data_IF_184855916682
#
_entry.id   IF_184855916682
#
_cell.length_a   1.000
_cell.length_b   1.000
_cell.length_c   1.000
_cell.angle_alpha   90.00
_cell.angle_beta   90.00
_cell.angle_gamma   90.00
#
_symmetry.space_group_name_H-M   'P 1'
#
loop_
_entity.id
_entity.type
_entity.pdbx_description
1 polymer ?
2 branched ?
3 non-polymer ?
4 water ?
#
# COMPACT_ATOMS: atom_id res chain seq x y z
N UNK A 1 -5.47 -21.14 38.44
CA UNK A 1 -4.55 -20.58 37.45
C UNK A 1 -3.19 -21.28 37.47
N UNK A 2 -3.04 -22.28 38.32
CA UNK A 2 -1.82 -23.07 38.41
C UNK A 2 -1.82 -24.31 37.52
N UNK A 3 -2.93 -25.12 37.43
CA UNK A 3 -2.82 -26.43 36.78
C UNK A 3 -2.75 -26.39 35.26
N UNK A 4 -3.37 -25.37 34.68
CA UNK A 4 -3.36 -25.20 33.23
C UNK A 4 -2.03 -24.64 32.75
N UNK A 5 -1.49 -23.68 33.50
CA UNK A 5 -0.15 -23.17 33.26
C UNK A 5 0.87 -24.30 33.37
N UNK A 6 0.67 -25.26 34.28
CA UNK A 6 1.66 -26.32 34.29
C UNK A 6 1.27 -27.50 33.40
N UNK A 7 0.04 -27.51 32.86
CA UNK A 7 -0.21 -28.28 31.64
C UNK A 7 0.67 -27.76 30.53
N UNK A 8 0.71 -26.44 30.38
CA UNK A 8 1.43 -25.83 29.27
C UNK A 8 2.94 -26.00 29.45
N UNK A 9 3.43 -25.91 30.68
CA UNK A 9 4.85 -26.16 30.90
C UNK A 9 5.25 -27.59 30.57
N UNK A 10 4.33 -28.54 30.72
CA UNK A 10 4.65 -29.95 30.59
C UNK A 10 4.52 -30.44 29.16
N UNK A 11 5.19 -29.77 28.23
CA UNK A 11 5.24 -30.27 26.86
C UNK A 11 6.66 -30.76 26.52
N UNK A 12 7.60 -29.83 26.29
CA UNK A 12 8.99 -30.16 26.03
C UNK A 12 9.87 -28.92 26.13
N UNK A 13 10.73 -28.89 27.15
CA UNK A 13 11.68 -27.82 27.36
C UNK A 13 13.08 -28.44 27.44
N UNK A 14 14.04 -27.85 26.72
CA UNK A 14 15.36 -28.46 26.56
C UNK A 14 16.52 -27.63 27.10
N UNK A 15 16.31 -26.37 27.46
CA UNK A 15 17.38 -25.53 28.02
C UNK A 15 16.78 -24.73 29.17
N UNK A 16 17.18 -25.03 30.39
CA UNK A 16 16.67 -24.30 31.54
C UNK A 16 15.59 -25.07 32.27
N UNK A 17 15.02 -24.39 33.27
CA UNK A 17 14.21 -25.07 34.27
C UNK A 17 12.88 -24.37 34.54
N UNK A 18 12.16 -24.82 35.56
CA UNK A 18 10.77 -24.41 35.70
C UNK A 18 10.65 -22.91 35.97
N UNK A 19 11.34 -22.36 36.99
CA UNK A 19 11.81 -23.03 38.19
C UNK A 19 11.55 -22.11 39.39
N UNK A 20 10.36 -22.27 39.97
CA UNK A 20 9.42 -23.22 39.38
C UNK A 20 7.99 -22.75 39.22
N UNK A 21 7.27 -23.52 38.41
CA UNK A 21 5.84 -23.35 38.22
C UNK A 21 5.11 -24.44 38.99
N UNK A 22 5.31 -24.38 40.31
CA UNK A 22 4.82 -25.42 41.21
C UNK A 22 3.31 -25.47 41.20
N UNK A 23 2.78 -26.69 41.04
CA UNK A 23 1.35 -26.89 40.81
C UNK A 23 0.50 -26.47 42.00
N UNK A 24 1.07 -26.35 43.19
CA UNK A 24 0.28 -25.99 44.35
C UNK A 24 0.52 -24.58 44.87
N UNK A 25 1.00 -23.69 44.01
CA UNK A 25 1.31 -22.32 44.40
C UNK A 25 0.69 -21.35 43.42
N UNK A 26 0.37 -20.15 43.91
CA UNK A 26 -0.30 -19.14 43.10
C UNK A 26 0.69 -18.49 42.14
N UNK A 27 0.37 -18.40 40.85
CA UNK A 27 1.35 -17.88 39.88
C UNK A 27 1.56 -16.38 39.94
N UNK A 28 0.78 -15.63 40.71
CA UNK A 28 0.97 -14.20 40.87
C UNK A 28 1.63 -13.82 42.19
N UNK A 29 2.12 -14.80 42.96
CA UNK A 29 2.84 -14.49 44.19
C UNK A 29 4.14 -13.75 43.93
N UNK A 30 4.61 -13.69 42.68
CA UNK A 30 5.84 -13.02 42.32
C UNK A 30 7.02 -13.95 42.15
N UNK A 31 6.87 -15.23 42.47
CA UNK A 31 7.93 -16.21 42.31
C UNK A 31 7.95 -16.85 40.93
N UNK A 32 6.80 -16.88 40.24
CA UNK A 32 6.69 -17.55 38.96
C UNK A 32 7.40 -16.72 37.91
N UNK A 33 8.59 -17.15 37.51
CA UNK A 33 9.36 -16.40 36.52
C UNK A 33 8.70 -16.48 35.16
N UNK A 34 8.66 -15.34 34.49
CA UNK A 34 8.07 -15.26 33.17
C UNK A 34 6.58 -15.17 33.18
N UNK A 35 5.96 -14.78 34.29
CA UNK A 35 4.52 -14.57 34.28
C UNK A 35 4.14 -13.17 34.75
N UNK A 36 3.20 -12.61 34.02
CA UNK A 36 2.64 -11.30 34.29
C UNK A 36 1.20 -11.49 34.78
N UNK A 37 0.80 -10.62 35.69
CA UNK A 37 -0.51 -10.73 36.31
C UNK A 37 -1.14 -9.35 36.36
N UNK A 38 -2.42 -9.29 35.96
CA UNK A 38 -3.24 -8.14 36.24
C UNK A 38 -3.54 -8.10 37.72
N UNK A 39 -3.11 -7.00 38.31
CA UNK A 39 -3.48 -6.51 39.62
C UNK A 39 -3.13 -7.44 40.77
N UNK A 40 -2.06 -8.18 40.55
CA UNK A 40 -1.54 -9.10 41.53
C UNK A 40 -2.46 -10.26 41.78
N UNK A 41 -3.46 -10.46 40.93
CA UNK A 41 -4.47 -11.49 41.14
C UNK A 41 -4.47 -12.50 40.00
N UNK A 42 -4.59 -12.06 38.75
CA UNK A 42 -4.92 -12.98 37.67
C UNK A 42 -3.84 -12.93 36.58
N UNK A 43 -3.67 -14.05 35.88
CA UNK A 43 -2.59 -14.16 34.89
C UNK A 43 -3.01 -13.45 33.61
N UNK A 44 -2.13 -12.60 33.09
CA UNK A 44 -2.40 -11.80 31.89
C UNK A 44 -1.35 -11.94 30.80
N UNK A 45 -0.16 -12.45 31.11
CA UNK A 45 0.86 -12.63 30.10
C UNK A 45 1.77 -13.79 30.44
N UNK A 46 2.33 -14.39 29.40
CA UNK A 46 3.36 -15.42 29.52
C UNK A 46 4.58 -14.97 28.74
N UNK A 47 5.73 -14.92 29.41
CA UNK A 47 6.96 -14.38 28.83
C UNK A 47 8.10 -15.35 29.16
N UNK A 48 8.26 -16.38 28.32
CA UNK A 48 9.35 -17.34 28.50
C UNK A 48 10.12 -17.44 27.19
N UNK A 49 11.43 -17.22 27.28
CA UNK A 49 12.29 -17.13 26.10
C UNK A 49 13.61 -17.85 26.35
N UNK A 50 14.20 -18.36 25.28
CA UNK A 50 15.53 -18.97 25.30
C UNK A 50 15.57 -20.16 26.27
N UNK A 51 14.53 -20.99 26.22
CA UNK A 51 14.50 -22.22 26.99
C UNK A 51 14.55 -23.45 26.10
N UNK A 52 14.73 -23.26 24.80
CA UNK A 52 14.74 -24.40 23.90
C UNK A 52 13.43 -25.15 23.86
N UNK A 53 12.31 -24.45 24.05
CA UNK A 53 11.02 -25.10 23.96
C UNK A 53 10.89 -25.77 22.60
N UNK A 54 10.80 -27.10 22.64
CA UNK A 54 10.81 -27.92 21.44
C UNK A 54 9.49 -28.64 21.20
N UNK A 55 8.55 -28.54 22.12
CA UNK A 55 7.32 -29.28 22.06
C UNK A 55 6.25 -28.56 21.29
N UNK A 56 5.01 -28.78 21.70
CA UNK A 56 3.82 -28.28 21.02
C UNK A 56 2.99 -27.46 21.99
N UNK A 57 2.52 -26.30 21.53
CA UNK A 57 1.60 -25.50 22.34
C UNK A 57 0.21 -26.11 22.23
N UNK A 58 -0.43 -26.32 23.38
CA UNK A 58 -1.82 -26.77 23.43
C UNK A 58 -2.66 -25.57 23.91
N UNK A 59 -3.33 -24.92 22.97
CA UNK A 59 -4.00 -23.67 23.25
C UNK A 59 -5.25 -23.84 24.10
N UNK A 60 -5.79 -25.06 24.18
CA UNK A 60 -6.91 -25.29 25.09
C UNK A 60 -6.49 -25.05 26.54
N UNK A 61 -5.22 -25.31 26.88
CA UNK A 61 -4.71 -24.94 28.18
C UNK A 61 -4.73 -23.43 28.38
N UNK A 62 -4.31 -22.67 27.36
CA UNK A 62 -4.27 -21.22 27.49
C UNK A 62 -5.64 -20.58 27.46
N UNK A 63 -6.66 -21.29 26.94
CA UNK A 63 -8.02 -20.76 26.98
C UNK A 63 -8.58 -20.74 28.39
N UNK A 64 -8.04 -21.54 29.30
CA UNK A 64 -8.52 -21.56 30.68
C UNK A 64 -7.94 -20.42 31.52
N UNK A 65 -7.16 -19.50 30.91
CA UNK A 65 -6.78 -18.23 31.52
C UNK A 65 -7.64 -17.13 30.91
N UNK A 66 -8.67 -16.63 31.61
CA UNK A 66 -9.64 -15.75 30.96
C UNK A 66 -9.16 -14.34 30.72
N UNK A 67 -8.10 -13.88 31.39
CA UNK A 67 -7.62 -12.53 31.17
C UNK A 67 -6.22 -12.52 30.60
N UNK A 68 -5.79 -13.61 29.98
CA UNK A 68 -4.50 -13.62 29.32
C UNK A 68 -4.56 -12.72 28.09
N UNK A 69 -3.59 -11.81 28.00
CA UNK A 69 -3.57 -10.82 26.93
C UNK A 69 -2.27 -10.83 26.14
N UNK A 70 -1.17 -11.34 26.69
CA UNK A 70 0.10 -11.25 25.98
C UNK A 70 0.83 -12.59 26.05
N UNK A 71 1.34 -13.03 24.91
CA UNK A 71 2.17 -14.22 24.81
C UNK A 71 3.46 -13.82 24.10
N UNK A 72 4.60 -14.17 24.71
CA UNK A 72 5.91 -13.87 24.15
C UNK A 72 6.79 -15.09 24.37
N UNK A 73 7.03 -15.84 23.30
CA UNK A 73 7.78 -17.08 23.33
C UNK A 73 9.02 -16.99 22.44
N UNK A 74 9.70 -15.84 22.49
CA UNK A 74 10.79 -15.58 21.56
C UNK A 74 11.96 -16.53 21.74
N UNK A 75 12.64 -16.80 20.63
CA UNK A 75 13.89 -17.55 20.58
C UNK A 75 13.79 -18.89 21.31
N UNK A 76 12.97 -19.78 20.75
CA UNK A 76 12.92 -21.16 21.19
C UNK A 76 13.01 -22.03 19.95
N UNK A 77 12.50 -23.25 20.04
CA UNK A 77 12.59 -24.21 18.94
C UNK A 77 11.22 -24.75 18.57
N UNK A 78 10.18 -23.93 18.76
CA UNK A 78 8.83 -24.38 18.46
C UNK A 78 8.68 -24.55 16.95
N UNK A 79 8.14 -25.69 16.52
CA UNK A 79 7.97 -25.98 15.10
C UNK A 79 6.60 -26.59 14.87
N UNK A 80 6.30 -26.85 13.61
CA UNK A 80 5.00 -27.34 13.21
C UNK A 80 4.15 -26.17 12.78
N UNK A 81 2.87 -26.40 12.50
CA UNK A 81 2.00 -25.31 12.05
C UNK A 81 1.74 -24.31 13.17
N UNK A 82 1.33 -23.12 12.76
CA UNK A 82 1.08 -22.07 13.74
C UNK A 82 -0.15 -22.44 14.57
N UNK A 83 -0.03 -22.55 15.89
CA UNK A 83 -1.15 -23.01 16.69
C UNK A 83 -2.29 -22.02 16.64
N UNK A 84 -3.52 -22.47 16.87
CA UNK A 84 -4.68 -21.61 16.63
C UNK A 84 -4.84 -20.51 17.66
N UNK A 85 -3.96 -19.50 17.62
CA UNK A 85 -4.02 -18.44 18.62
C UNK A 85 -5.29 -17.63 18.55
N UNK A 86 -6.07 -17.73 17.46
CA UNK A 86 -7.34 -17.04 17.36
C UNK A 86 -8.38 -17.54 18.35
N UNK A 87 -8.13 -18.65 19.03
CA UNK A 87 -9.02 -19.16 20.06
C UNK A 87 -8.90 -18.40 21.37
N UNK A 88 -7.93 -17.49 21.49
CA UNK A 88 -7.80 -16.66 22.66
C UNK A 88 -8.39 -15.28 22.36
N UNK A 89 -9.58 -14.95 22.87
CA UNK A 89 -10.30 -13.78 22.36
C UNK A 89 -9.73 -12.42 22.75
N UNK A 90 -9.12 -12.31 23.93
CA UNK A 90 -8.59 -11.04 24.37
C UNK A 90 -7.12 -10.84 24.09
N UNK A 91 -6.56 -11.62 23.17
CA UNK A 91 -5.12 -11.54 22.95
C UNK A 91 -4.77 -10.23 22.30
N UNK A 92 -3.78 -9.54 22.85
CA UNK A 92 -3.33 -8.26 22.33
C UNK A 92 -1.95 -8.31 21.71
N UNK A 93 -1.09 -9.22 22.17
CA UNK A 93 0.31 -9.25 21.78
C UNK A 93 0.74 -10.70 21.56
N UNK A 94 1.13 -11.01 20.33
CA UNK A 94 1.57 -12.35 19.94
C UNK A 94 3.00 -12.24 19.42
N UNK A 95 3.98 -12.56 20.28
CA UNK A 95 5.39 -12.43 19.98
C UNK A 95 6.00 -13.82 19.92
N UNK A 96 6.36 -14.26 18.73
CA UNK A 96 6.95 -15.57 18.50
C UNK A 96 8.26 -15.47 17.70
N UNK A 97 9.04 -14.42 17.91
CA UNK A 97 10.30 -14.18 17.20
C UNK A 97 11.26 -15.35 17.26
N UNK A 98 11.94 -15.56 16.14
CA UNK A 98 12.96 -16.59 15.97
C UNK A 98 12.49 -17.96 16.55
N UNK A 99 11.42 -18.50 15.97
CA UNK A 99 11.03 -19.89 16.25
C UNK A 99 11.05 -20.60 14.90
N UNK A 100 10.58 -21.85 14.86
CA UNK A 100 10.65 -22.62 13.61
C UNK A 100 9.27 -23.07 13.15
N UNK A 101 8.25 -22.23 13.37
CA UNK A 101 6.92 -22.53 12.85
C UNK A 101 6.92 -22.48 11.33
N UNK A 102 6.26 -23.45 10.72
CA UNK A 102 6.30 -23.67 9.28
C UNK A 102 4.89 -23.76 8.73
N UNK A 103 4.78 -23.71 7.40
CA UNK A 103 3.51 -23.94 6.73
C UNK A 103 2.77 -22.65 6.43
N UNK A 104 1.61 -22.81 5.81
CA UNK A 104 0.78 -21.68 5.42
C UNK A 104 -0.27 -21.38 6.49
N UNK A 105 -0.41 -20.10 6.81
CA UNK A 105 -1.42 -19.66 7.77
C UNK A 105 -2.75 -19.53 7.05
N UNK A 106 -3.81 -20.06 7.63
CA UNK A 106 -5.13 -19.96 7.03
C UNK A 106 -5.46 -18.49 6.77
N UNK A 107 -6.02 -18.21 5.60
CA UNK A 107 -6.30 -16.82 5.24
C UNK A 107 -7.30 -16.18 6.19
N UNK A 108 -8.17 -16.98 6.79
CA UNK A 108 -9.16 -16.49 7.74
C UNK A 108 -8.67 -16.56 9.18
N UNK A 109 -7.36 -16.68 9.39
CA UNK A 109 -6.83 -16.93 10.74
C UNK A 109 -7.14 -15.78 11.69
N UNK A 110 -7.13 -14.54 11.20
CA UNK A 110 -7.32 -13.37 12.05
C UNK A 110 -8.70 -12.73 11.87
N UNK A 111 -9.69 -13.53 11.47
CA UNK A 111 -11.04 -12.98 11.28
C UNK A 111 -11.63 -12.49 12.59
N UNK A 112 -11.40 -13.22 13.69
CA UNK A 112 -12.04 -12.91 14.95
C UNK A 112 -11.01 -12.65 16.04
N UNK A 113 -10.00 -11.84 15.73
CA UNK A 113 -8.99 -11.39 16.69
C UNK A 113 -8.82 -9.88 16.58
N UNK A 114 -9.86 -9.11 16.91
CA UNK A 114 -9.76 -7.66 16.76
C UNK A 114 -8.91 -6.99 17.83
N UNK A 115 -8.56 -7.70 18.89
CA UNK A 115 -7.78 -7.12 19.99
C UNK A 115 -6.29 -7.11 19.71
N UNK A 116 -5.82 -7.84 18.71
CA UNK A 116 -4.38 -7.92 18.44
C UNK A 116 -3.82 -6.56 18.02
N UNK A 117 -2.90 -6.04 18.82
CA UNK A 117 -2.15 -4.83 18.49
C UNK A 117 -0.78 -5.15 17.91
N UNK A 118 -0.18 -6.23 18.35
CA UNK A 118 1.18 -6.58 18.00
C UNK A 118 1.29 -8.05 17.60
N UNK A 119 1.87 -8.29 16.43
CA UNK A 119 2.09 -9.62 15.88
C UNK A 119 3.52 -9.68 15.35
N UNK A 120 4.40 -10.38 16.07
CA UNK A 120 5.79 -10.59 15.66
C UNK A 120 5.94 -12.07 15.32
N UNK A 121 6.08 -12.38 14.03
CA UNK A 121 6.29 -13.75 13.56
C UNK A 121 7.62 -13.89 12.82
N UNK A 122 8.52 -12.93 13.00
CA UNK A 122 9.73 -12.87 12.21
C UNK A 122 10.61 -14.08 12.42
N UNK A 123 11.31 -14.47 11.34
CA UNK A 123 12.37 -15.47 11.37
C UNK A 123 11.87 -16.84 11.80
N UNK A 124 10.65 -17.18 11.41
CA UNK A 124 10.23 -18.57 11.44
C UNK A 124 10.40 -19.12 10.03
N UNK A 125 9.66 -20.16 9.67
CA UNK A 125 9.69 -20.67 8.30
C UNK A 125 8.27 -20.78 7.75
N UNK A 126 7.46 -19.76 8.00
CA UNK A 126 6.12 -19.67 7.43
C UNK A 126 6.17 -19.44 5.93
N UNK A 127 5.15 -19.92 5.24
CA UNK A 127 5.13 -19.94 3.79
C UNK A 127 3.73 -19.53 3.30
N UNK A 128 3.65 -19.28 2.00
CA UNK A 128 2.37 -19.25 1.31
C UNK A 128 1.39 -18.15 1.67
N UNK A 129 1.66 -16.91 1.23
CA UNK A 129 0.65 -15.86 1.17
C UNK A 129 0.21 -15.37 2.55
N UNK A 130 0.63 -14.17 2.92
CA UNK A 130 0.15 -13.51 4.14
C UNK A 130 -1.37 -13.52 4.16
N UNK A 131 -2.00 -13.92 5.26
CA UNK A 131 -3.47 -14.01 5.29
C UNK A 131 -4.10 -12.64 5.15
N UNK A 132 -5.10 -12.54 4.26
CA UNK A 132 -5.73 -11.26 4.01
C UNK A 132 -6.39 -10.70 5.26
N UNK A 133 -6.88 -11.57 6.15
CA UNK A 133 -7.56 -11.09 7.35
C UNK A 133 -6.60 -10.36 8.29
N UNK A 134 -5.31 -10.72 8.24
CA UNK A 134 -4.32 -10.00 9.05
C UNK A 134 -4.29 -8.52 8.70
N UNK A 135 -4.45 -8.20 7.41
CA UNK A 135 -4.43 -6.82 6.95
C UNK A 135 -5.80 -6.17 7.01
N UNK A 136 -6.79 -6.82 7.61
CA UNK A 136 -8.10 -6.23 7.87
C UNK A 136 -8.28 -5.85 9.33
N UNK A 137 -7.28 -6.11 10.18
CA UNK A 137 -7.34 -5.72 11.58
C UNK A 137 -7.19 -4.21 11.70
N UNK A 138 -8.26 -3.53 12.11
CA UNK A 138 -8.22 -2.07 12.24
C UNK A 138 -7.31 -1.61 13.37
N UNK A 139 -7.09 -2.45 14.38
CA UNK A 139 -6.29 -2.08 15.53
C UNK A 139 -4.87 -2.61 15.53
N UNK A 140 -4.40 -3.19 14.43
CA UNK A 140 -3.04 -3.72 14.37
C UNK A 140 -2.06 -2.57 14.29
N UNK A 141 -1.11 -2.50 15.22
CA UNK A 141 -0.15 -1.43 15.23
C UNK A 141 1.25 -1.85 14.79
N UNK A 142 1.69 -3.05 15.16
CA UNK A 142 3.02 -3.52 14.84
C UNK A 142 2.93 -4.92 14.25
N UNK A 143 3.39 -5.07 13.00
CA UNK A 143 3.38 -6.36 12.32
C UNK A 143 4.76 -6.62 11.76
N UNK A 144 5.46 -7.60 12.34
CA UNK A 144 6.81 -7.94 11.91
C UNK A 144 6.81 -9.39 11.45
N UNK A 145 7.09 -9.59 10.15
CA UNK A 145 7.02 -10.89 9.51
C UNK A 145 8.30 -11.18 8.72
N UNK A 146 9.35 -10.41 8.94
CA UNK A 146 10.55 -10.53 8.13
C UNK A 146 11.22 -11.89 8.33
N UNK A 147 11.94 -12.33 7.30
CA UNK A 147 12.76 -13.51 7.42
C UNK A 147 12.03 -14.83 7.41
N UNK A 148 10.87 -14.89 6.75
CA UNK A 148 10.13 -16.12 6.55
C UNK A 148 10.27 -16.51 5.07
N UNK A 149 9.28 -17.22 4.53
CA UNK A 149 9.29 -17.58 3.11
C UNK A 149 7.96 -17.23 2.46
N UNK A 150 7.28 -16.19 2.95
CA UNK A 150 6.00 -15.78 2.39
C UNK A 150 6.12 -15.47 0.91
N UNK A 151 5.11 -15.85 0.15
CA UNK A 151 5.06 -15.63 -1.29
C UNK A 151 3.73 -14.98 -1.64
N UNK A 152 3.53 -14.73 -2.92
CA UNK A 152 2.31 -14.09 -3.37
C UNK A 152 2.31 -12.58 -3.13
N UNK A 153 1.16 -11.98 -3.39
CA UNK A 153 1.01 -10.54 -3.22
C UNK A 153 0.63 -10.20 -1.79
N UNK A 154 0.99 -9.00 -1.37
CA UNK A 154 0.64 -8.52 -0.04
C UNK A 154 -0.84 -8.10 -0.04
N UNK A 155 -1.65 -8.57 0.91
CA UNK A 155 -3.05 -8.17 0.92
C UNK A 155 -3.18 -6.69 1.20
N UNK A 156 -4.26 -6.05 0.75
CA UNK A 156 -4.46 -4.63 1.04
C UNK A 156 -4.76 -4.42 2.51
N UNK A 157 -4.41 -3.23 3.00
CA UNK A 157 -4.67 -2.85 4.38
C UNK A 157 -5.93 -2.00 4.43
N UNK A 158 -6.82 -2.34 5.35
CA UNK A 158 -8.12 -1.67 5.42
C UNK A 158 -7.97 -0.23 5.90
N UNK A 159 -8.73 0.68 5.26
CA UNK A 159 -8.74 2.08 5.69
C UNK A 159 -9.17 2.23 7.13
N UNK A 160 -9.84 1.23 7.71
CA UNK A 160 -10.25 1.30 9.09
C UNK A 160 -9.08 1.28 10.07
N UNK A 161 -7.91 0.85 9.62
CA UNK A 161 -6.72 0.89 10.45
C UNK A 161 -6.13 2.30 10.42
N UNK A 162 -5.96 2.90 11.59
CA UNK A 162 -5.35 4.22 11.73
C UNK A 162 -4.18 4.20 12.71
N UNK A 163 -3.67 3.02 13.06
CA UNK A 163 -2.70 2.92 14.17
C UNK A 163 -1.45 2.16 13.78
N UNK A 164 -1.44 1.49 12.62
CA UNK A 164 -0.27 0.74 12.22
C UNK A 164 0.92 1.66 12.04
N UNK A 165 1.93 1.54 12.92
CA UNK A 165 3.11 2.39 12.85
C UNK A 165 4.37 1.65 12.45
N UNK A 166 4.38 0.32 12.46
CA UNK A 166 5.59 -0.44 12.12
C UNK A 166 5.19 -1.71 11.41
N UNK A 167 5.66 -1.85 10.17
CA UNK A 167 5.41 -3.02 9.33
C UNK A 167 6.73 -3.46 8.75
N UNK A 168 7.10 -4.72 8.98
CA UNK A 168 8.36 -5.27 8.48
C UNK A 168 8.05 -6.57 7.75
N UNK A 169 8.18 -6.54 6.42
CA UNK A 169 7.98 -7.72 5.57
C UNK A 169 9.27 -8.07 4.82
N UNK A 170 10.42 -7.64 5.32
CA UNK A 170 11.67 -7.81 4.62
C UNK A 170 12.07 -9.28 4.53
N UNK A 171 12.84 -9.60 3.50
CA UNK A 171 13.50 -10.90 3.38
C UNK A 171 12.50 -12.05 3.38
N UNK A 172 11.49 -11.92 2.52
CA UNK A 172 10.62 -13.03 2.17
C UNK A 172 10.73 -13.26 0.67
N UNK A 173 9.67 -13.74 0.04
CA UNK A 173 9.66 -13.87 -1.41
C UNK A 173 8.35 -13.34 -1.97
N UNK A 174 7.91 -12.18 -1.49
CA UNK A 174 6.65 -11.60 -1.92
C UNK A 174 6.78 -11.04 -3.33
N UNK A 175 5.64 -10.89 -4.01
CA UNK A 175 5.62 -10.75 -5.46
C UNK A 175 5.04 -9.44 -5.95
N UNK A 176 3.79 -9.12 -5.62
CA UNK A 176 3.09 -8.12 -6.42
C UNK A 176 3.55 -6.68 -6.28
N UNK A 177 2.70 -5.76 -6.73
CA UNK A 177 2.88 -4.36 -6.39
C UNK A 177 2.66 -4.20 -4.89
N UNK A 178 3.52 -3.42 -4.25
CA UNK A 178 3.24 -3.14 -2.83
C UNK A 178 1.97 -2.31 -2.74
N UNK A 179 1.00 -2.71 -1.92
CA UNK A 179 -0.30 -2.01 -1.89
C UNK A 179 -0.13 -0.55 -1.50
N UNK A 180 -0.76 0.34 -2.28
CA UNK A 180 -0.70 1.75 -1.96
C UNK A 180 -1.49 2.09 -0.69
N UNK A 181 -2.42 1.21 -0.28
CA UNK A 181 -3.02 1.33 1.05
C UNK A 181 -1.95 1.37 2.14
N UNK A 182 -0.81 0.72 1.90
CA UNK A 182 0.30 0.74 2.86
C UNK A 182 1.26 1.88 2.57
N UNK A 183 1.67 2.03 1.31
CA UNK A 183 2.77 2.94 0.98
C UNK A 183 2.38 4.41 1.04
N UNK A 184 1.08 4.73 0.94
CA UNK A 184 0.67 6.13 1.05
C UNK A 184 0.77 6.66 2.46
N UNK A 185 0.81 5.80 3.47
CA UNK A 185 0.69 6.25 4.85
C UNK A 185 1.97 6.97 5.29
N UNK A 186 1.79 8.10 5.97
CA UNK A 186 2.88 9.02 6.30
C UNK A 186 3.39 8.85 7.73
N UNK A 187 2.82 7.92 8.50
CA UNK A 187 3.26 7.67 9.88
C UNK A 187 3.70 6.23 10.07
N UNK A 188 4.11 5.57 8.99
CA UNK A 188 4.32 4.12 8.95
C UNK A 188 5.78 3.81 8.65
N UNK A 189 6.51 3.33 9.65
CA UNK A 189 7.81 2.73 9.38
C UNK A 189 7.59 1.38 8.68
N UNK A 190 7.90 1.32 7.40
CA UNK A 190 7.68 0.12 6.61
C UNK A 190 8.99 -0.36 6.02
N UNK A 191 9.12 -1.68 5.92
CA UNK A 191 10.33 -2.29 5.39
C UNK A 191 9.96 -3.41 4.43
N UNK A 192 10.62 -3.39 3.24
CA UNK A 192 10.31 -4.36 2.20
C UNK A 192 11.53 -4.94 1.49
N UNK A 193 12.76 -4.62 1.97
CA UNK A 193 14.00 -5.11 1.33
C UNK A 193 14.01 -6.61 1.20
N UNK A 194 14.89 -7.07 0.33
CA UNK A 194 15.16 -8.48 0.27
C UNK A 194 14.00 -9.27 -0.23
N UNK A 195 13.08 -8.59 -0.92
CA UNK A 195 11.92 -9.21 -1.52
C UNK A 195 12.09 -9.00 -3.01
N UNK A 196 12.91 -9.81 -3.65
CA UNK A 196 12.89 -9.81 -5.10
C UNK A 196 11.48 -10.19 -5.53
N UNK A 197 11.15 -9.85 -6.78
CA UNK A 197 9.82 -10.01 -7.38
C UNK A 197 8.90 -8.84 -7.03
N UNK A 198 9.15 -8.17 -5.91
CA UNK A 198 8.26 -7.14 -5.39
C UNK A 198 8.58 -5.80 -6.04
N UNK A 199 7.55 -4.99 -6.32
CA UNK A 199 7.76 -3.73 -7.03
C UNK A 199 6.75 -2.68 -6.55
N UNK A 200 6.78 -1.52 -7.20
CA UNK A 200 5.90 -0.41 -6.85
C UNK A 200 6.55 0.44 -5.79
N UNK A 201 5.83 0.64 -4.68
CA UNK A 201 6.47 0.61 -3.37
C UNK A 201 7.05 1.93 -2.89
N UNK A 202 7.66 1.91 -1.69
CA UNK A 202 8.79 2.82 -1.43
C UNK A 202 10.08 2.37 -2.09
N UNK A 203 10.20 1.10 -2.48
CA UNK A 203 11.29 0.67 -3.33
C UNK A 203 11.26 1.42 -4.67
N UNK A 204 12.44 1.62 -5.25
CA UNK A 204 12.61 2.44 -6.45
C UNK A 204 12.46 1.66 -7.74
N UNK A 205 11.60 0.63 -7.77
CA UNK A 205 11.44 -0.21 -8.94
C UNK A 205 9.96 -0.26 -9.33
N UNK A 206 9.64 0.26 -10.51
CA UNK A 206 8.39 -0.06 -11.20
C UNK A 206 8.49 -1.47 -11.75
N UNK A 207 7.38 -2.24 -11.76
CA UNK A 207 5.96 -1.88 -11.59
C UNK A 207 5.46 -0.70 -12.44
N UNK A 208 5.58 -0.75 -13.78
CA UNK A 208 5.98 -1.92 -14.58
C UNK A 208 6.07 -1.52 -16.04
N UNK B 1 21.17 14.37 -11.10
CA UNK B 1 19.77 14.02 -10.91
C UNK B 1 19.29 14.35 -9.49
N UNK B 2 20.17 14.94 -8.69
CA UNK B 2 19.85 15.34 -7.32
C UNK B 2 19.33 16.78 -7.20
N UNK B 3 20.01 17.78 -7.82
CA UNK B 3 19.66 19.18 -7.51
C UNK B 3 18.37 19.68 -8.16
N UNK B 4 17.92 19.14 -9.30
CA UNK B 4 16.63 19.49 -9.92
C UNK B 4 15.53 19.02 -9.04
N UNK B 5 15.72 17.74 -8.71
CA UNK B 5 14.76 17.03 -7.91
C UNK B 5 14.51 17.79 -6.64
N UNK B 6 15.56 18.41 -6.10
CA UNK B 6 15.23 19.22 -4.94
C UNK B 6 14.97 20.68 -5.31
N UNK B 7 15.19 21.09 -6.56
CA UNK B 7 14.50 22.29 -7.05
C UNK B 7 13.00 22.06 -6.98
N UNK B 8 12.56 20.90 -7.46
CA UNK B 8 11.15 20.58 -7.57
C UNK B 8 10.52 20.34 -6.20
N UNK B 9 11.27 19.72 -5.28
CA UNK B 9 10.77 19.54 -3.93
C UNK B 9 10.56 20.88 -3.22
N UNK B 10 11.33 21.90 -3.60
CA UNK B 10 11.34 23.17 -2.87
C UNK B 10 10.28 24.12 -3.41
N UNK B 11 9.04 23.65 -3.44
CA UNK B 11 7.92 24.52 -3.79
C UNK B 11 7.05 24.79 -2.57
N UNK B 12 6.22 23.81 -2.17
CA UNK B 12 5.36 23.94 -0.99
C UNK B 12 4.78 22.59 -0.59
N UNK B 13 5.16 22.10 0.59
CA UNK B 13 4.59 20.87 1.14
C UNK B 13 3.96 21.21 2.48
N UNK B 14 2.75 20.71 2.70
CA UNK B 14 1.98 21.08 3.89
C UNK B 14 1.64 19.89 4.77
N UNK B 15 1.82 18.65 4.31
CA UNK B 15 1.56 17.46 5.11
C UNK B 15 2.67 16.45 4.83
N UNK B 16 3.56 16.23 5.79
CA UNK B 16 4.63 15.27 5.59
C UNK B 16 5.93 15.92 5.19
N UNK B 17 6.91 15.08 4.89
CA UNK B 17 8.30 15.49 4.78
C UNK B 17 8.91 14.89 3.52
N UNK B 18 10.21 15.11 3.33
CA UNK B 18 10.84 14.78 2.05
C UNK B 18 10.85 13.28 1.78
N UNK B 19 11.37 12.44 2.70
CA UNK B 19 12.34 12.73 3.78
C UNK B 19 13.35 11.57 3.85
N UNK B 20 14.49 11.79 3.21
CA UNK B 20 14.64 13.06 2.52
C UNK B 20 15.25 12.97 1.13
N UNK B 21 15.14 14.10 0.43
CA UNK B 21 15.71 14.28 -0.89
C UNK B 21 16.97 15.13 -0.77
N UNK B 22 17.97 14.59 -0.08
CA UNK B 22 19.19 15.33 0.26
C UNK B 22 19.97 15.71 -1.00
N UNK B 23 20.36 16.98 -1.08
CA UNK B 23 20.95 17.53 -2.28
C UNK B 23 22.31 16.93 -2.62
N UNK B 24 22.98 16.31 -1.66
CA UNK B 24 24.29 15.73 -1.94
C UNK B 24 24.31 14.22 -1.95
N UNK B 25 23.16 13.61 -2.21
CA UNK B 25 23.02 12.17 -2.20
C UNK B 25 22.33 11.70 -3.48
N UNK B 26 22.66 10.48 -3.89
CA UNK B 26 22.17 9.93 -5.16
C UNK B 26 20.72 9.49 -5.01
N UNK B 27 19.82 9.92 -5.91
CA UNK B 27 18.40 9.59 -5.74
C UNK B 27 18.03 8.16 -6.10
N UNK B 28 18.94 7.37 -6.67
CA UNK B 28 18.64 5.98 -6.95
C UNK B 28 19.30 5.03 -5.96
N UNK B 29 19.88 5.54 -4.89
CA UNK B 29 20.46 4.68 -3.86
C UNK B 29 19.41 3.83 -3.15
N UNK B 30 18.12 4.14 -3.31
CA UNK B 30 17.06 3.39 -2.67
C UNK B 30 16.49 4.05 -1.44
N UNK B 31 17.08 5.15 -0.96
CA UNK B 31 16.58 5.85 0.21
C UNK B 31 15.55 6.91 -0.14
N UNK B 32 15.56 7.42 -1.36
CA UNK B 32 14.69 8.51 -1.78
C UNK B 32 13.27 8.00 -1.94
N UNK B 33 12.40 8.35 -1.00
CA UNK B 33 11.04 7.84 -1.04
C UNK B 33 10.28 8.47 -2.21
N UNK B 34 9.53 7.65 -2.93
CA UNK B 34 8.75 8.15 -4.05
C UNK B 34 9.52 8.41 -5.32
N UNK B 35 10.70 7.82 -5.47
CA UNK B 35 11.51 7.95 -6.68
C UNK B 35 11.64 6.58 -7.33
N UNK B 36 11.48 6.54 -8.65
CA UNK B 36 11.72 5.35 -9.44
C UNK B 36 12.93 5.57 -10.34
N UNK B 37 13.69 4.50 -10.55
CA UNK B 37 14.92 4.59 -11.34
C UNK B 37 14.98 3.43 -12.32
N UNK B 38 15.31 3.77 -13.56
CA UNK B 38 15.75 2.78 -14.53
C UNK B 38 17.10 2.24 -14.09
N UNK B 39 17.17 0.91 -13.96
CA UNK B 39 18.39 0.12 -13.81
C UNK B 39 19.20 0.49 -12.58
N UNK B 40 18.56 1.05 -11.54
CA UNK B 40 19.31 1.49 -10.39
C UNK B 40 20.25 2.63 -10.69
N UNK B 41 20.06 3.29 -11.84
CA UNK B 41 21.02 4.28 -12.33
C UNK B 41 20.38 5.66 -12.45
N UNK B 42 19.26 5.78 -13.18
CA UNK B 42 18.76 7.09 -13.60
C UNK B 42 17.30 7.24 -13.20
N UNK B 43 16.86 8.47 -13.00
CA UNK B 43 15.51 8.72 -12.52
C UNK B 43 14.52 8.59 -13.67
N UNK B 44 13.46 7.81 -13.46
CA UNK B 44 12.44 7.55 -14.47
C UNK B 44 11.02 7.86 -14.03
N UNK B 45 10.76 7.97 -12.74
CA UNK B 45 9.43 8.26 -12.25
C UNK B 45 9.47 9.02 -10.95
N UNK B 46 8.42 9.81 -10.71
CA UNK B 46 8.21 10.50 -9.43
C UNK B 46 6.83 10.11 -8.94
N UNK B 47 6.76 9.59 -7.72
CA UNK B 47 5.52 9.06 -7.13
C UNK B 47 5.40 9.60 -5.71
N UNK B 48 4.84 10.80 -5.57
CA UNK B 48 4.63 11.40 -4.26
C UNK B 48 3.15 11.79 -4.15
N UNK B 49 2.49 11.30 -3.12
CA UNK B 49 1.05 11.45 -2.94
C UNK B 49 0.75 11.76 -1.48
N UNK B 50 -0.37 12.46 -1.27
CA UNK B 50 -0.88 12.75 0.08
C UNK B 50 0.13 13.51 0.91
N UNK B 51 0.77 14.52 0.32
CA UNK B 51 1.66 15.39 1.06
C UNK B 51 1.14 16.81 1.13
N UNK B 52 -0.06 17.07 0.63
CA UNK B 52 -0.59 18.42 0.65
C UNK B 52 0.24 19.37 -0.18
N UNK B 53 0.85 18.89 -1.27
CA UNK B 53 1.60 19.78 -2.14
C UNK B 53 0.70 20.90 -2.61
N UNK B 54 1.05 22.12 -2.22
CA UNK B 54 0.20 23.28 -2.45
C UNK B 54 0.80 24.28 -3.41
N UNK B 55 2.02 24.08 -3.85
CA UNK B 55 2.73 25.04 -4.66
C UNK B 55 2.51 24.87 -6.14
N UNK B 56 3.56 25.19 -6.89
CA UNK B 56 3.56 25.24 -8.34
C UNK B 56 4.62 24.27 -8.87
N UNK B 57 4.26 23.50 -9.89
CA UNK B 57 5.25 22.66 -10.56
C UNK B 57 6.03 23.54 -11.53
N UNK B 58 7.36 23.46 -11.46
CA UNK B 58 8.22 24.13 -12.42
C UNK B 58 8.80 23.04 -13.31
N UNK B 59 8.23 22.91 -14.51
CA UNK B 59 8.56 21.79 -15.39
C UNK B 59 9.95 21.90 -15.98
N UNK B 60 10.56 23.10 -15.95
CA UNK B 60 11.95 23.21 -16.38
C UNK B 60 12.86 22.39 -15.48
N UNK B 61 12.51 22.24 -14.21
CA UNK B 61 13.25 21.33 -13.33
C UNK B 61 13.11 19.89 -13.82
N UNK B 62 11.91 19.48 -14.20
CA UNK B 62 11.69 18.09 -14.63
C UNK B 62 12.25 17.82 -16.02
N UNK B 63 12.48 18.85 -16.83
CA UNK B 63 13.12 18.64 -18.12
C UNK B 63 14.56 18.22 -17.97
N UNK B 64 15.17 18.53 -16.83
CA UNK B 64 16.55 18.16 -16.55
C UNK B 64 16.70 16.72 -16.07
N UNK B 65 15.62 15.94 -16.02
CA UNK B 65 15.69 14.48 -15.88
C UNK B 65 15.40 13.84 -17.22
N UNK B 66 16.43 13.39 -17.95
CA UNK B 66 16.22 13.02 -19.35
C UNK B 66 15.50 11.71 -19.58
N UNK B 67 15.42 10.82 -18.60
CA UNK B 67 14.70 9.56 -18.78
C UNK B 67 13.50 9.45 -17.86
N UNK B 68 12.97 10.58 -17.40
CA UNK B 68 11.73 10.56 -16.63
C UNK B 68 10.59 10.17 -17.55
N UNK B 69 9.83 9.17 -17.12
CA UNK B 69 8.74 8.62 -17.91
C UNK B 69 7.41 8.63 -17.19
N UNK B 70 7.41 8.72 -15.86
CA UNK B 70 6.16 8.63 -15.11
C UNK B 70 6.10 9.69 -14.02
N UNK B 71 4.96 10.38 -13.95
CA UNK B 71 4.68 11.35 -12.90
C UNK B 71 3.35 10.97 -12.26
N UNK B 72 3.34 10.84 -10.94
CA UNK B 72 2.12 10.49 -10.21
C UNK B 72 2.08 11.33 -8.94
N UNK B 73 1.25 12.36 -8.93
CA UNK B 73 1.16 13.32 -7.83
C UNK B 73 -0.25 13.31 -7.24
N UNK B 74 -0.84 12.13 -7.12
CA UNK B 74 -2.23 11.99 -6.72
C UNK B 74 -2.47 12.51 -5.30
N UNK B 75 -3.70 12.94 -5.05
CA UNK B 75 -4.17 13.37 -3.74
C UNK B 75 -3.24 14.44 -3.14
N UNK B 76 -3.26 15.60 -3.76
CA UNK B 76 -2.58 16.76 -3.18
C UNK B 76 -3.49 17.97 -3.33
N UNK B 77 -2.87 19.15 -3.29
CA UNK B 77 -3.58 20.42 -3.33
C UNK B 77 -3.03 21.31 -4.44
N UNK B 78 -2.54 20.70 -5.53
CA UNK B 78 -1.96 21.47 -6.60
C UNK B 78 -3.04 22.31 -7.27
N UNK B 79 -2.72 23.58 -7.54
CA UNK B 79 -3.68 24.57 -8.00
C UNK B 79 -3.18 25.23 -9.27
N UNK B 80 -4.02 26.08 -9.85
CA UNK B 80 -3.65 26.81 -11.03
C UNK B 80 -3.94 26.08 -12.32
N UNK B 81 -3.49 26.64 -13.44
CA UNK B 81 -3.67 25.98 -14.73
C UNK B 81 -2.78 24.74 -14.83
N UNK B 82 -3.15 23.84 -15.73
CA UNK B 82 -2.40 22.59 -15.85
C UNK B 82 -1.02 22.88 -16.43
N UNK B 83 0.06 22.51 -15.73
CA UNK B 83 1.41 22.89 -16.17
C UNK B 83 1.77 22.22 -17.48
N UNK B 84 2.69 22.80 -18.25
CA UNK B 84 2.95 22.31 -19.62
C UNK B 84 3.67 20.98 -19.66
N UNK B 85 2.99 19.89 -19.30
CA UNK B 85 3.67 18.60 -19.25
C UNK B 85 4.12 18.13 -20.63
N UNK B 86 3.63 18.75 -21.70
CA UNK B 86 4.08 18.41 -23.04
C UNK B 86 5.54 18.77 -23.28
N UNK B 87 6.18 19.49 -22.37
CA UNK B 87 7.61 19.77 -22.53
C UNK B 87 8.47 18.58 -22.17
N UNK B 88 7.88 17.50 -21.65
CA UNK B 88 8.61 16.28 -21.35
C UNK B 88 8.32 15.26 -22.43
N UNK B 89 9.26 14.99 -23.35
CA UNK B 89 8.92 14.25 -24.57
C UNK B 89 8.71 12.76 -24.37
N UNK B 90 9.40 12.18 -23.40
CA UNK B 90 9.30 10.74 -23.20
C UNK B 90 8.28 10.34 -22.15
N UNK B 91 7.38 11.25 -21.76
CA UNK B 91 6.47 10.95 -20.67
C UNK B 91 5.43 9.93 -21.13
N UNK B 92 5.23 8.91 -20.29
CA UNK B 92 4.33 7.80 -20.58
C UNK B 92 3.09 7.80 -19.70
N UNK B 93 3.19 8.32 -18.48
CA UNK B 93 2.13 8.20 -17.49
C UNK B 93 2.01 9.52 -16.72
N UNK B 94 0.85 10.16 -16.83
CA UNK B 94 0.57 11.43 -16.15
C UNK B 94 -0.62 11.21 -15.23
N UNK B 95 -0.36 11.00 -13.94
CA UNK B 95 -1.38 10.70 -12.96
C UNK B 95 -1.47 11.86 -11.98
N UNK B 96 -2.55 12.64 -12.07
CA UNK B 96 -2.77 13.81 -11.25
C UNK B 96 -4.14 13.77 -10.60
N UNK B 97 -4.63 12.56 -10.30
CA UNK B 97 -5.93 12.34 -9.68
C UNK B 97 -6.11 13.14 -8.39
N UNK B 98 -7.34 13.59 -8.16
CA UNK B 98 -7.70 14.42 -6.98
C UNK B 98 -6.65 15.50 -6.66
N UNK B 99 -6.52 16.45 -7.59
CA UNK B 99 -5.87 17.73 -7.34
C UNK B 99 -6.89 18.83 -7.66
N UNK B 100 -6.45 20.08 -7.65
CA UNK B 100 -7.36 21.20 -7.86
C UNK B 100 -6.93 22.06 -9.06
N UNK B 101 -6.40 21.43 -10.09
CA UNK B 101 -6.07 22.16 -11.31
C UNK B 101 -7.31 22.69 -11.99
N UNK B 102 -7.19 23.90 -12.51
CA UNK B 102 -8.31 24.70 -12.99
C UNK B 102 -8.09 25.08 -14.45
N UNK B 103 -9.14 25.61 -15.06
CA UNK B 103 -8.98 26.25 -16.34
C UNK B 103 -9.19 25.30 -17.50
N UNK B 104 -9.05 25.88 -18.69
CA UNK B 104 -9.20 25.17 -19.94
C UNK B 104 -7.83 24.73 -20.45
N UNK B 105 -7.72 23.48 -20.87
CA UNK B 105 -6.47 22.98 -21.44
C UNK B 105 -6.42 23.36 -22.91
N UNK B 106 -5.27 23.87 -23.35
CA UNK B 106 -5.10 24.25 -24.74
C UNK B 106 -5.43 23.09 -25.67
N UNK B 107 -6.14 23.37 -26.76
CA UNK B 107 -6.58 22.31 -27.65
C UNK B 107 -5.40 21.56 -28.26
N UNK B 108 -4.25 22.23 -28.40
CA UNK B 108 -3.04 21.62 -28.94
C UNK B 108 -2.11 21.08 -27.87
N UNK B 109 -2.61 20.87 -26.64
CA UNK B 109 -1.73 20.51 -25.53
C UNK B 109 -1.00 19.19 -25.77
N UNK B 110 -1.65 18.24 -26.44
CA UNK B 110 -1.10 16.91 -26.65
C UNK B 110 -0.64 16.71 -28.09
N UNK B 111 -0.26 17.81 -28.76
CA UNK B 111 0.22 17.70 -30.14
C UNK B 111 1.51 16.89 -30.22
N UNK B 112 2.41 17.08 -29.27
CA UNK B 112 3.74 16.48 -29.36
C UNK B 112 4.02 15.61 -28.14
N UNK B 113 3.05 14.77 -27.76
CA UNK B 113 3.21 13.82 -26.67
C UNK B 113 2.74 12.43 -27.13
N UNK B 114 3.44 11.84 -28.10
CA UNK B 114 3.00 10.55 -28.63
C UNK B 114 3.28 9.38 -27.70
N UNK B 115 4.11 9.57 -26.68
CA UNK B 115 4.46 8.49 -25.75
C UNK B 115 3.43 8.27 -24.66
N UNK B 116 2.49 9.20 -24.47
CA UNK B 116 1.54 9.11 -23.38
C UNK B 116 0.65 7.89 -23.54
N UNK B 117 0.71 6.98 -22.57
CA UNK B 117 -0.20 5.84 -22.53
C UNK B 117 -1.35 6.05 -21.57
N UNK B 118 -1.12 6.76 -20.47
CA UNK B 118 -2.08 6.90 -19.39
C UNK B 118 -2.16 8.35 -18.96
N UNK B 119 -3.37 8.91 -18.94
CA UNK B 119 -3.63 10.28 -18.51
C UNK B 119 -4.80 10.25 -17.54
N UNK B 120 -4.50 10.47 -16.25
CA UNK B 120 -5.51 10.54 -15.20
C UNK B 120 -5.57 11.98 -14.71
N UNK B 121 -6.65 12.68 -15.04
CA UNK B 121 -6.88 14.06 -14.60
C UNK B 121 -8.16 14.17 -13.78
N UNK B 122 -8.68 13.04 -13.30
CA UNK B 122 -10.00 13.01 -12.68
C UNK B 122 -10.04 13.86 -11.41
N UNK B 123 -11.22 14.44 -11.17
CA UNK B 123 -11.55 15.13 -9.92
C UNK B 123 -10.67 16.34 -9.66
N UNK B 124 -10.29 17.04 -10.73
CA UNK B 124 -9.75 18.38 -10.57
C UNK B 124 -10.89 19.36 -10.84
N UNK B 125 -10.58 20.58 -11.27
CA UNK B 125 -11.61 21.52 -11.68
C UNK B 125 -11.30 22.09 -13.06
N UNK B 126 -10.90 21.21 -13.97
CA UNK B 126 -10.68 21.59 -15.36
C UNK B 126 -12.01 21.89 -16.05
N UNK B 127 -11.94 22.78 -17.04
CA UNK B 127 -13.13 23.31 -17.68
C UNK B 127 -12.89 23.39 -19.19
N UNK B 128 -13.98 23.63 -19.92
CA UNK B 128 -13.89 24.10 -21.30
C UNK B 128 -13.31 23.16 -22.34
N UNK B 129 -14.06 22.13 -22.72
CA UNK B 129 -13.79 21.39 -23.96
C UNK B 129 -12.51 20.56 -23.89
N UNK B 130 -12.66 19.24 -23.80
CA UNK B 130 -11.54 18.31 -23.88
C UNK B 130 -10.72 18.63 -25.13
N UNK B 131 -9.40 18.76 -25.01
CA UNK B 131 -8.59 19.13 -26.19
C UNK B 131 -8.63 18.05 -27.25
N UNK B 132 -8.88 18.48 -28.49
CA UNK B 132 -9.02 17.52 -29.59
C UNK B 132 -7.75 16.70 -29.79
N UNK B 133 -6.59 17.29 -29.50
CA UNK B 133 -5.33 16.58 -29.69
C UNK B 133 -5.19 15.40 -28.74
N UNK B 134 -5.84 15.46 -27.57
CA UNK B 134 -5.82 14.33 -26.65
C UNK B 134 -6.40 13.08 -27.30
N UNK B 135 -7.45 13.24 -28.11
CA UNK B 135 -8.11 12.12 -28.76
C UNK B 135 -7.46 11.77 -30.11
N UNK B 136 -6.32 12.37 -30.43
CA UNK B 136 -5.55 12.01 -31.61
C UNK B 136 -4.32 11.18 -31.27
N UNK B 137 -4.09 10.91 -29.99
CA UNK B 137 -2.95 10.09 -29.57
C UNK B 137 -3.23 8.64 -29.92
N UNK B 138 -2.48 8.09 -30.88
CA UNK B 138 -2.69 6.71 -31.29
C UNK B 138 -2.32 5.71 -30.20
N UNK B 139 -1.45 6.08 -29.27
CA UNK B 139 -0.99 5.19 -28.23
C UNK B 139 -1.63 5.36 -26.87
N UNK B 140 -2.66 6.18 -26.74
CA UNK B 140 -3.30 6.40 -25.45
C UNK B 140 -4.13 5.17 -25.08
N UNK B 141 -3.86 4.60 -23.91
CA UNK B 141 -4.58 3.41 -23.46
C UNK B 141 -5.57 3.69 -22.34
N UNK B 142 -5.25 4.58 -21.41
CA UNK B 142 -6.12 4.87 -20.27
C UNK B 142 -6.30 6.36 -20.16
N UNK B 143 -7.54 6.83 -20.26
CA UNK B 143 -7.85 8.25 -20.13
C UNK B 143 -8.99 8.40 -19.13
N UNK B 144 -8.67 8.96 -17.96
CA UNK B 144 -9.66 9.15 -16.90
C UNK B 144 -9.78 10.63 -16.61
N UNK B 145 -10.97 11.17 -16.85
CA UNK B 145 -11.23 12.60 -16.74
C UNK B 145 -12.48 12.89 -15.92
N UNK B 146 -12.98 11.89 -15.20
CA UNK B 146 -14.25 12.04 -14.52
C UNK B 146 -14.18 13.09 -13.42
N UNK B 147 -15.31 13.71 -13.13
CA UNK B 147 -15.40 14.60 -11.99
C UNK B 147 -14.75 15.96 -12.16
N UNK B 148 -14.67 16.48 -13.38
CA UNK B 148 -14.19 17.82 -13.66
C UNK B 148 -15.40 18.67 -14.05
N UNK B 149 -15.17 19.71 -14.85
CA UNK B 149 -16.24 20.56 -15.35
C UNK B 149 -16.18 20.73 -16.85
N UNK B 150 -15.63 19.74 -17.56
CA UNK B 150 -15.52 19.85 -19.01
C UNK B 150 -16.88 20.01 -19.67
N UNK B 151 -16.93 20.85 -20.70
CA UNK B 151 -18.14 21.16 -21.45
C UNK B 151 -17.85 20.97 -22.93
N UNK B 152 -18.86 21.24 -23.76
CA UNK B 152 -18.72 21.07 -25.19
C UNK B 152 -18.84 19.61 -25.59
N UNK B 153 -18.61 19.37 -26.88
CA UNK B 153 -18.69 18.02 -27.42
C UNK B 153 -17.37 17.29 -27.24
N UNK B 154 -17.45 15.97 -27.19
CA UNK B 154 -16.27 15.13 -27.06
C UNK B 154 -15.60 15.04 -28.43
N UNK B 155 -14.29 15.31 -28.53
CA UNK B 155 -13.62 15.21 -29.82
C UNK B 155 -13.61 13.76 -30.30
N UNK B 156 -13.55 13.55 -31.62
CA UNK B 156 -13.49 12.18 -32.13
C UNK B 156 -12.15 11.53 -31.81
N UNK B 157 -12.16 10.21 -31.72
CA UNK B 157 -10.95 9.45 -31.46
C UNK B 157 -10.41 8.92 -32.78
N UNK B 158 -9.11 9.12 -33.00
CA UNK B 158 -8.50 8.78 -34.29
C UNK B 158 -8.47 7.27 -34.49
N UNK B 159 -8.77 6.85 -35.72
CA UNK B 159 -8.72 5.42 -36.05
C UNK B 159 -7.34 4.82 -35.81
N UNK B 160 -6.30 5.65 -35.73
CA UNK B 160 -4.96 5.13 -35.49
C UNK B 160 -4.77 4.53 -34.11
N UNK B 161 -5.65 4.85 -33.16
CA UNK B 161 -5.60 4.26 -31.84
C UNK B 161 -6.23 2.87 -31.87
N UNK B 162 -5.47 1.86 -31.43
CA UNK B 162 -5.96 0.50 -31.31
C UNK B 162 -5.77 -0.05 -29.90
N UNK B 163 -5.51 0.83 -28.93
CA UNK B 163 -5.08 0.37 -27.62
C UNK B 163 -5.90 0.97 -26.48
N UNK B 164 -6.72 1.99 -26.77
CA UNK B 164 -7.50 2.60 -25.70
C UNK B 164 -8.46 1.57 -25.11
N UNK B 165 -8.21 1.17 -23.86
CA UNK B 165 -9.03 0.17 -23.19
C UNK B 165 -9.87 0.72 -22.05
N UNK B 166 -9.61 1.94 -21.58
CA UNK B 166 -10.34 2.49 -20.46
C UNK B 166 -10.52 3.99 -20.66
N UNK B 167 -11.77 4.43 -20.75
CA UNK B 167 -12.12 5.83 -20.91
C UNK B 167 -13.20 6.20 -19.92
N UNK B 168 -12.93 7.19 -19.07
CA UNK B 168 -13.88 7.65 -18.06
C UNK B 168 -14.07 9.15 -18.20
N UNK B 169 -15.24 9.57 -18.67
CA UNK B 169 -15.59 10.98 -18.79
C UNK B 169 -16.80 11.31 -17.92
N UNK B 170 -17.06 10.50 -16.89
CA UNK B 170 -18.27 10.63 -16.10
C UNK B 170 -18.27 11.92 -15.29
N UNK B 171 -19.48 12.42 -15.02
CA UNK B 171 -19.68 13.52 -14.07
C UNK B 171 -18.92 14.77 -14.50
N UNK B 172 -19.12 15.15 -15.75
CA UNK B 172 -18.70 16.44 -16.26
C UNK B 172 -19.95 17.19 -16.70
N UNK B 173 -19.83 18.08 -17.68
CA UNK B 173 -21.00 18.74 -18.25
C UNK B 173 -20.89 18.75 -19.79
N UNK B 174 -20.51 17.60 -20.34
CA UNK B 174 -20.33 17.47 -21.78
C UNK B 174 -21.68 17.41 -22.49
N UNK B 175 -21.68 17.74 -23.78
CA UNK B 175 -22.91 18.10 -24.48
C UNK B 175 -23.29 17.17 -25.62
N UNK B 176 -22.46 17.02 -26.64
CA UNK B 176 -22.97 16.52 -27.91
C UNK B 176 -23.36 15.05 -27.96
N UNK B 177 -23.49 14.54 -29.19
CA UNK B 177 -23.52 13.10 -29.40
C UNK B 177 -22.18 12.50 -29.01
N UNK B 178 -22.23 11.39 -28.29
CA UNK B 178 -20.97 10.68 -28.01
C UNK B 178 -20.42 10.11 -29.31
N UNK B 179 -19.16 10.37 -29.63
CA UNK B 179 -18.61 9.97 -30.94
C UNK B 179 -18.69 8.47 -31.13
N UNK B 180 -19.18 8.05 -32.31
CA UNK B 180 -19.22 6.63 -32.61
C UNK B 180 -17.81 6.08 -32.83
N UNK B 181 -16.84 6.96 -33.09
CA UNK B 181 -15.44 6.56 -33.02
C UNK B 181 -15.09 5.92 -31.68
N UNK B 182 -15.78 6.32 -30.62
CA UNK B 182 -15.58 5.76 -29.29
C UNK B 182 -16.53 4.60 -29.03
N UNK B 183 -17.81 4.80 -29.30
CA UNK B 183 -18.84 3.86 -28.85
C UNK B 183 -18.89 2.56 -29.66
N UNK B 184 -18.36 2.54 -30.89
CA UNK B 184 -18.36 1.31 -31.66
C UNK B 184 -17.35 0.30 -31.16
N UNK B 185 -16.36 0.73 -30.39
CA UNK B 185 -15.25 -0.14 -30.02
C UNK B 185 -15.69 -1.21 -29.02
N UNK B 186 -15.27 -2.45 -29.27
CA UNK B 186 -15.77 -3.61 -28.54
C UNK B 186 -14.84 -4.05 -27.42
N UNK B 187 -13.71 -3.36 -27.21
CA UNK B 187 -12.77 -3.70 -26.15
C UNK B 187 -12.53 -2.54 -25.19
N UNK B 188 -13.47 -1.60 -25.13
CA UNK B 188 -13.28 -0.31 -24.45
C UNK B 188 -14.25 -0.21 -23.29
N UNK B 189 -13.75 -0.31 -22.06
CA UNK B 189 -14.58 0.06 -20.92
C UNK B 189 -14.73 1.57 -20.92
N UNK B 190 -15.92 2.06 -21.25
CA UNK B 190 -16.19 3.49 -21.36
C UNK B 190 -17.27 3.88 -20.36
N UNK B 191 -17.15 5.10 -19.83
CA UNK B 191 -18.09 5.62 -18.85
C UNK B 191 -18.43 7.05 -19.19
N UNK B 192 -19.73 7.36 -19.20
CA UNK B 192 -20.19 8.69 -19.57
C UNK B 192 -21.32 9.18 -18.67
N UNK B 193 -21.66 8.45 -17.62
CA UNK B 193 -22.77 8.80 -16.74
C UNK B 193 -22.52 10.16 -16.08
N UNK B 194 -23.60 10.71 -15.52
CA UNK B 194 -23.48 12.00 -14.86
C UNK B 194 -23.22 13.14 -15.81
N UNK B 195 -23.47 12.93 -17.10
CA UNK B 195 -23.27 13.94 -18.13
C UNK B 195 -24.63 14.21 -18.75
N UNK B 196 -25.45 15.01 -18.06
CA UNK B 196 -26.64 15.52 -18.73
C UNK B 196 -26.18 16.33 -19.93
N UNK B 197 -27.11 16.52 -20.87
CA UNK B 197 -26.90 17.19 -22.17
C UNK B 197 -26.36 16.19 -23.18
N UNK B 198 -25.67 15.14 -22.73
CA UNK B 198 -24.97 14.19 -23.60
C UNK B 198 -25.95 13.12 -24.07
N UNK B 199 -25.79 12.66 -25.33
CA UNK B 199 -26.73 11.69 -25.88
C UNK B 199 -26.04 10.73 -26.84
N UNK B 200 -26.85 9.86 -27.45
CA UNK B 200 -26.34 8.87 -28.40
C UNK B 200 -25.92 7.61 -27.67
N UNK B 201 -24.69 7.17 -27.95
CA UNK B 201 -23.84 6.61 -26.91
C UNK B 201 -24.06 5.13 -26.60
N UNK B 202 -23.40 4.61 -25.56
CA UNK B 202 -23.99 3.54 -24.77
C UNK B 202 -25.11 4.02 -23.86
N UNK B 203 -25.23 5.33 -23.63
CA UNK B 203 -26.42 5.86 -23.00
C UNK B 203 -27.65 5.51 -23.83
N UNK B 204 -28.79 5.36 -23.15
CA UNK B 204 -30.02 4.96 -23.81
C UNK B 204 -30.86 6.16 -24.24
N UNK B 205 -30.23 7.27 -24.58
CA UNK B 205 -30.94 8.50 -24.95
C UNK B 205 -30.46 8.96 -26.31
N UNK B 206 -31.35 8.93 -27.29
CA UNK B 206 -31.19 9.70 -28.52
C UNK B 206 -31.42 11.19 -28.20
N UNK B 207 -30.68 12.09 -28.84
CA UNK B 207 -29.85 11.98 -30.06
C UNK B 207 -30.51 11.28 -31.27
N UNK B 208 -31.67 11.74 -31.75
CA UNK B 208 -32.36 12.97 -31.35
C UNK B 208 -33.70 13.10 -32.08
#
# INVERSE_FOLDING_TARGET
>A
SEPLVRFKRSVNITKGDLNSWRTGTDPCNGKWFGIYCQKGQTVSGIHVTRLGLSGTINIEDLKDLPNLRTIRLDNNLLSGPLPPFFKLPGLKSLLLSNNSFSGEIADDFFKETPQLKRVFLDNNRLSGKIPASLMQLAGLEELHMQGNQFTGEIPPLTDGNKVLKSLDLSNNDLEGEIPITISDRKNLEMKFEGNQRLCGSPLNIECD
>B
SEPLVRFKRSVNITKGDLNSWRTGTDPCNGKWFGIYCQKGQTVSGIHVTRLGLSGTINIEDLKDLPNLRTIRLDNNLLSGPLPPFFKLPGLKSLLLSNNSFSGEIADDFFKETPQLKRVFLDNNRLSGKIPASLMQLAGLEELHMQGNQFTGEIPPLTDGNKVLKSLDLSNNDLEGEIPITISDRKNLEMKFEGNQRLCGSPLNIECD
#
